data_IF_827490297955
#
_entry.id   IF_827490297955
#
_cell.length_a   1.000
_cell.length_b   1.000
_cell.length_c   1.000
_cell.angle_alpha   90.00
_cell.angle_beta   90.00
_cell.angle_gamma   90.00
#
_symmetry.space_group_name_H-M   'P 1'
#
loop_
_entity.id
_entity.type
_entity.pdbx_description
1 polymer ?
#
# COMPACT_ATOMS: atom_id res chain seq x y z
N UNK A 1 17.00 23.44 0.35
CA UNK A 1 16.68 22.39 0.05
C UNK A 1 16.09 20.89 0.28
N UNK A 2 15.61 20.16 -1.12
CA UNK A 2 14.64 18.92 -0.49
C UNK A 2 15.75 17.72 -0.60
N UNK A 3 15.20 17.04 0.01
CA UNK A 3 16.56 15.45 0.10
C UNK A 3 16.25 15.15 -1.26
N UNK A 4 17.22 14.08 -1.86
CA UNK A 4 17.30 13.73 -2.87
C UNK A 4 16.37 12.32 -2.63
N UNK A 5 16.07 11.75 -3.82
CA UNK A 5 15.06 10.39 -3.82
C UNK A 5 16.21 9.33 -3.51
N UNK A 6 17.12 9.42 -4.04
CA UNK A 6 18.18 8.55 -4.28
C UNK A 6 19.08 8.47 -2.56
N UNK A 7 19.07 9.11 -1.94
CA UNK A 7 19.39 9.87 -0.36
C UNK A 7 19.19 8.12 0.58
N UNK A 8 20.48 7.91 0.80
CA UNK A 8 20.76 6.55 1.35
C UNK A 8 19.87 6.46 2.67
N UNK A 9 19.89 7.68 3.72
CA UNK A 9 18.66 8.22 4.58
C UNK A 9 17.14 7.47 4.24
N UNK A 10 16.80 8.14 2.78
CA UNK A 10 15.46 8.15 2.36
C UNK A 10 15.20 6.83 2.17
N UNK A 11 16.22 6.23 1.58
CA UNK A 11 16.39 4.76 1.16
C UNK A 11 16.11 3.73 2.79
N UNK A 12 16.82 4.04 3.52
CA UNK A 12 16.61 3.14 5.18
C UNK A 12 15.27 3.63 5.23
N UNK A 13 14.92 4.83 5.70
CA UNK A 13 13.51 5.45 6.02
C UNK A 13 12.41 4.18 5.44
N UNK A 14 12.58 4.55 4.17
CA UNK A 14 11.58 3.26 3.14
C UNK A 14 11.36 2.01 3.28
N UNK A 15 12.40 1.53 3.56
CA UNK A 15 12.86 -0.04 4.25
C UNK A 15 12.10 -0.73 5.41
N UNK A 16 12.68 0.17 6.40
CA UNK A 16 11.52 0.52 7.65
C UNK A 16 10.51 0.65 7.84
N UNK A 17 9.82 1.76 7.07
CA UNK A 17 8.46 1.54 6.59
C UNK A 17 7.55 0.44 5.78
N UNK A 18 8.45 -0.13 5.04
CA UNK A 18 8.19 -1.49 4.69
C UNK A 18 7.95 -2.88 5.34
N UNK A 19 8.92 -2.90 5.83
CA UNK A 19 8.98 -3.98 6.83
C UNK A 19 7.74 -3.88 8.41
N UNK A 20 7.99 -2.44 8.81
CA UNK A 20 6.86 -2.54 9.44
C UNK A 20 5.51 -2.30 9.34
N UNK A 21 5.08 -1.57 8.59
CA UNK A 21 3.88 -0.81 7.81
C UNK A 21 3.06 -1.85 6.40
N UNK A 22 4.38 -1.80 5.89
CA UNK A 22 3.50 -2.31 4.53
C UNK A 22 3.24 -3.97 4.51
N UNK A 23 4.69 -4.48 4.41
CA UNK A 23 4.55 -5.99 4.31
C UNK A 23 3.47 -6.90 5.18
N UNK A 24 3.48 -6.70 6.48
CA UNK A 24 2.53 -7.60 7.28
C UNK A 24 1.00 -7.43 6.48
N UNK A 25 0.81 -6.24 6.27
CA UNK A 25 -0.71 -5.89 5.99
C UNK A 25 -0.77 -7.00 4.59
N UNK A 26 0.09 -6.20 3.66
CA UNK A 26 0.06 -6.86 2.07
C UNK A 26 -0.16 -8.44 2.32
N UNK A 27 0.86 -8.80 2.77
CA UNK A 27 1.17 -10.11 3.18
C UNK A 27 -0.25 -11.30 3.88
N UNK A 28 -0.68 -10.49 4.87
CA UNK A 28 -1.89 -10.93 5.04
C UNK A 28 -3.17 -10.76 4.14
N UNK A 29 -3.12 -9.85 3.10
CA UNK A 29 -3.86 -10.13 2.24
C UNK A 29 -3.85 -10.98 1.37
N UNK A 30 -2.74 -11.21 0.64
CA UNK A 30 -2.41 -12.42 -0.35
C UNK A 30 -2.51 -13.70 0.72
N UNK A 31 -2.00 -13.43 2.12
CA UNK A 31 -2.70 -14.89 2.46
C UNK A 31 -4.01 -15.40 2.75
N UNK A 32 -4.76 -14.37 2.67
CA UNK A 32 -6.64 -14.36 2.66
C UNK A 32 -6.90 -14.63 1.36
N UNK A 33 -6.32 -13.75 0.10
CA UNK A 33 -6.97 -14.31 -1.24
C UNK A 33 -6.20 -15.62 -1.36
N UNK A 34 -5.40 -16.31 -0.88
CA UNK A 34 -4.58 -17.65 -1.48
C UNK A 34 -5.44 -18.70 -0.25
N UNK A 35 -5.67 -18.11 0.52
CA UNK A 35 -6.56 -19.00 1.74
C UNK A 35 -8.14 -18.94 1.31
N UNK A 36 -8.51 -17.92 0.67
CA UNK A 36 -10.09 -18.14 -0.02
C UNK A 36 -9.91 -19.58 -1.16
N UNK A 37 -8.55 -19.34 -1.70
CA UNK A 37 -8.26 -20.78 -2.71
C UNK A 37 -8.25 -22.04 -1.93
N UNK A 38 -7.93 -22.07 -0.45
CA UNK A 38 -7.58 -23.37 0.40
C UNK A 38 -9.12 -24.36 0.28
N UNK A 39 -9.37 -24.54 -0.89
CA UNK A 39 -10.15 -25.94 -0.48
C UNK A 39 -10.00 -26.96 -0.74
N UNK A 40 -9.73 -27.94 0.55
CA UNK A 40 -9.30 -29.26 0.44
C UNK A 40 -9.87 -30.01 -0.74
N UNK A 41 -10.96 -29.77 -1.35
CA UNK A 41 -11.56 -30.30 -2.58
C UNK A 41 -11.03 -29.78 -3.74
N UNK A 42 -10.10 -28.91 -3.72
CA UNK A 42 -9.79 -28.07 -4.85
C UNK A 42 -8.02 -28.63 -5.24
N UNK A 43 -7.80 -29.00 -3.84
CA UNK A 43 -6.74 -29.62 -3.98
C UNK A 43 -6.49 -31.21 -4.20
N UNK A 44 -7.55 -32.02 -3.95
CA UNK A 44 -8.16 -33.64 -3.95
C UNK A 44 -8.07 -33.63 -5.80
N UNK A 45 -9.11 -32.14 -6.69
CA UNK A 45 -9.62 -32.15 -7.77
C UNK A 45 -8.50 -32.26 -8.72
N UNK A 46 -7.17 -31.10 -8.11
CA UNK A 46 -6.02 -30.83 -8.84
C UNK A 46 -5.06 -32.17 -9.20
N UNK A 47 -4.95 -32.91 -7.54
CA UNK A 47 -4.15 -33.83 -7.34
C UNK A 47 -4.70 -35.05 -8.75
N UNK A 48 -6.00 -35.61 -8.52
CA UNK A 48 -6.68 -36.45 -9.16
C UNK A 48 -6.52 -36.17 -10.58
N UNK A 49 -6.40 -35.18 -11.10
CA UNK A 49 -6.53 -34.85 -12.56
C UNK A 49 -4.80 -35.02 -12.66
N UNK A 50 -4.31 -34.48 -11.87
CA UNK A 50 -2.51 -34.30 -12.14
C UNK A 50 -2.05 -36.03 -11.99
N UNK A 51 -3.04 -36.65 -10.99
CA UNK A 51 -2.74 -38.68 -11.18
C UNK A 51 -3.12 -39.00 -12.59
N UNK A 52 -4.42 -38.75 -12.67
CA UNK A 52 -5.00 -39.05 -14.53
C UNK A 52 -4.25 -38.80 -15.45
N UNK A 53 -3.28 -37.62 -15.40
CA UNK A 53 -2.59 -37.15 -16.72
C UNK A 53 -1.00 -37.94 -17.00
N UNK A 54 -0.59 -38.27 -15.50
CA UNK A 54 0.55 -39.01 -14.95
C UNK A 54 0.36 -40.79 -15.24
N UNK A 55 -0.95 -40.86 -14.90
CA UNK A 55 -0.91 -43.07 -14.74
C UNK A 55 -2.36 -42.99 -15.96
N UNK A 56 -2.97 -42.30 -16.13
CA UNK A 56 -3.92 -42.37 -17.32
C UNK A 56 -3.73 -42.21 -18.68
N UNK A 57 -4.65 -43.51 -18.97
CA UNK A 57 -4.14 -43.66 -20.60
C UNK A 57 -4.19 -42.23 -21.59
N UNK A 58 -3.57 -41.72 -22.56
CA UNK A 58 -4.01 -41.08 -23.03
C UNK A 58 -4.79 -40.63 -23.98
N UNK A 59 -5.21 -38.91 -23.58
CA UNK A 59 -6.59 -38.39 -24.47
C UNK A 59 -6.51 -39.26 -25.94
N UNK A 60 -7.42 -39.89 -26.04
CA UNK A 60 -8.13 -40.70 -27.07
C UNK A 60 -8.74 -38.84 -28.21
N UNK A 61 -7.25 -38.78 -29.15
CA UNK A 61 -7.29 -37.26 -29.66
C UNK A 61 -8.46 -37.55 -30.77
N UNK A 62 -9.19 -37.25 -30.65
CA UNK A 62 -10.56 -36.87 -31.36
C UNK A 62 -10.17 -37.06 -32.87
N UNK A 63 -10.14 -37.61 -33.82
CA UNK A 63 -9.79 -37.67 -35.53
C UNK A 63 -8.56 -38.73 -35.76
N UNK A 64 -7.92 -39.91 -35.09
CA UNK A 64 -7.12 -40.34 -35.28
C UNK A 64 -7.56 -41.25 -35.13
N UNK A 65 -8.44 -41.89 -36.78
CA UNK A 65 -8.78 -43.54 -37.02
C UNK A 65 -7.96 -44.44 -37.07
N UNK A 66 -8.01 -45.61 -35.39
CA UNK A 66 -6.86 -46.50 -35.84
C UNK A 66 -7.06 -47.25 -37.06
N UNK A 67 -6.48 -46.88 -38.10
CA UNK A 67 -6.26 -47.58 -39.40
C UNK A 67 -5.42 -47.19 -40.61
N UNK A 68 -4.98 -45.48 -40.41
CA UNK A 68 -4.69 -44.69 -41.60
C UNK A 68 -3.33 -45.45 -41.41
N UNK A 69 -2.86 -46.26 -42.41
CA UNK A 69 -1.52 -46.55 -42.74
C UNK A 69 -0.58 -45.32 -43.43
N UNK A 70 -0.29 -44.41 -42.44
CA UNK A 70 0.61 -43.35 -42.75
C UNK A 70 1.98 -44.13 -42.58
N UNK A 71 1.96 -43.96 -44.17
CA UNK A 71 3.79 -44.57 -44.34
C UNK A 71 4.90 -43.76 -43.40
N UNK A 72 5.97 -44.68 -43.26
CA UNK A 72 6.80 -44.61 -42.30
C UNK A 72 7.87 -43.61 -43.32
N UNK A 73 7.82 -42.27 -43.09
CA UNK A 73 8.19 -41.46 -43.90
C UNK A 73 9.81 -41.04 -43.33
N UNK A 74 10.57 -41.41 -43.94
CA UNK A 74 12.17 -41.05 -43.24
C UNK A 74 12.36 -39.96 -42.65
N UNK A 75 12.50 -40.03 -41.52
CA UNK A 75 13.17 -38.68 -41.02
C UNK A 75 14.91 -38.97 -41.34
N UNK A 76 14.95 -38.08 -42.47
CA UNK A 76 16.64 -38.07 -42.44
C UNK A 76 17.08 -37.19 -41.67
N UNK A 77 18.17 -37.40 -40.99
CA UNK A 77 19.01 -36.76 -40.00
C UNK A 77 19.36 -35.31 -40.11
N UNK A 78 18.58 -34.27 -40.45
CA UNK A 78 19.02 -32.74 -40.86
C UNK A 78 19.44 -32.60 -39.09
N UNK A 79 20.61 -32.35 -38.81
CA UNK A 79 21.31 -30.92 -37.82
C UNK A 79 20.64 -30.09 -37.92
N UNK A 80 20.00 -29.78 -37.29
CA UNK A 80 18.99 -28.14 -37.15
C UNK A 80 20.63 -27.58 -35.64
N UNK A 81 21.07 -26.82 -36.18
CA UNK A 81 22.30 -25.89 -35.56
C UNK A 81 21.05 -25.48 -34.17
N UNK A 82 21.80 -25.31 -33.09
CA UNK A 82 20.58 -25.04 -31.51
C UNK A 82 21.10 -23.55 -31.06
N UNK A 83 21.73 -23.26 -32.49
CA UNK A 83 23.08 -22.14 -32.11
C UNK A 83 22.29 -20.20 -32.19
N UNK A 84 20.98 -20.85 -33.08
CA UNK A 84 19.98 -19.52 -32.90
C UNK A 84 18.66 -18.60 -32.41
N UNK A 85 19.01 -19.35 -31.06
CA UNK A 85 17.89 -19.02 -30.00
C UNK A 85 17.85 -17.95 -29.08
N UNK A 86 18.85 -17.54 -28.81
CA UNK A 86 19.65 -16.76 -27.56
C UNK A 86 19.12 -15.02 -27.63
N UNK A 87 18.62 -14.84 -28.64
CA UNK A 87 18.53 -13.59 -29.08
C UNK A 87 16.92 -12.96 -28.97
N UNK A 88 15.76 -13.76 -28.62
CA UNK A 88 14.70 -13.37 -29.08
C UNK A 88 14.33 -12.14 -28.11
N UNK A 89 14.57 -11.42 -28.16
CA UNK A 89 13.56 -10.01 -27.85
C UNK A 89 12.89 -10.04 -26.58
N UNK A 90 13.83 -9.97 -25.22
CA UNK A 90 13.57 -9.42 -24.13
C UNK A 90 12.47 -8.38 -23.86
N UNK A 91 12.96 -7.33 -25.08
CA UNK A 91 12.92 -6.04 -25.05
C UNK A 91 11.43 -6.05 -25.74
N UNK A 92 11.12 -6.81 -26.44
CA UNK A 92 9.30 -7.01 -26.78
C UNK A 92 8.57 -7.60 -26.10
N UNK A 93 9.12 -8.14 -25.36
CA UNK A 93 7.87 -8.78 -23.90
C UNK A 93 7.58 -7.49 -22.78
N UNK A 94 8.68 -6.70 -22.65
CA UNK A 94 8.47 -5.55 -21.43
C UNK A 94 7.54 -4.65 -22.52
N UNK A 95 7.84 -4.00 -23.31
CA UNK A 95 6.84 -3.20 -24.14
C UNK A 95 5.19 -4.04 -24.23
N UNK A 96 4.78 -5.40 -24.53
CA UNK A 96 3.73 -5.94 -24.81
C UNK A 96 3.27 -5.85 -23.01
N UNK A 97 4.13 -5.98 -22.34
CA UNK A 97 3.76 -5.87 -20.55
C UNK A 97 3.05 -4.58 -20.33
N UNK A 98 4.10 -3.37 -20.80
CA UNK A 98 3.72 -2.28 -20.51
C UNK A 98 2.26 -1.72 -21.26
N UNK A 99 2.09 -1.68 -22.66
CA UNK A 99 0.95 -1.84 -23.34
C UNK A 99 -0.44 -2.82 -22.78
N UNK A 100 0.10 -3.96 -22.31
CA UNK A 100 -1.38 -4.63 -21.63
C UNK A 100 -1.82 -3.86 -20.29
N UNK A 101 -0.84 -3.32 -19.55
CA UNK A 101 -0.84 -2.79 -18.24
C UNK A 101 -1.81 -1.35 -18.52
N UNK A 102 -1.47 -0.49 -19.51
CA UNK A 102 -2.28 0.81 -20.08
C UNK A 102 -3.53 0.52 -20.56
N UNK A 103 -3.70 -0.97 -20.89
CA UNK A 103 -5.09 -1.28 -21.65
C UNK A 103 -6.42 -0.84 -20.11
N UNK A 104 -5.60 -1.83 -19.21
CA UNK A 104 -6.25 -2.49 -17.90
C UNK A 104 -6.61 -0.87 -17.50
N UNK A 105 -5.72 0.67 -17.00
CA UNK A 105 -6.83 1.81 -16.47
C UNK A 105 -7.31 2.77 -17.27
N UNK A 106 -7.34 2.35 -18.20
CA UNK A 106 -8.19 3.23 -19.19
C UNK A 106 -9.76 2.66 -19.66
N UNK A 107 -9.86 0.99 -19.49
CA UNK A 107 -10.85 0.63 -19.55
C UNK A 107 -11.99 -0.17 -18.20
N UNK A 108 -11.50 0.84 -17.38
CA UNK A 108 -12.22 0.31 -16.08
C UNK A 108 -13.69 0.74 -15.93
N UNK A 109 -14.49 0.01 -16.84
CA UNK A 109 -15.79 0.08 -16.95
C UNK A 109 -15.76 -0.35 -15.26
N UNK A 110 -17.08 0.31 -14.56
CA UNK A 110 -17.38 -0.14 -13.19
C UNK A 110 -17.61 -1.68 -12.95
N UNK A 111 -16.99 -2.34 -12.44
CA UNK A 111 -17.06 -3.94 -11.60
C UNK A 111 -18.11 -3.32 -11.23
N UNK A 112 -19.39 -3.63 -11.03
CA UNK A 112 -20.57 -3.57 -10.67
C UNK A 112 -20.16 -3.93 -8.93
N UNK A 113 -20.58 -3.43 -8.34
CA UNK A 113 -20.27 -3.68 -6.23
C UNK A 113 -20.50 -4.86 -6.16
N UNK A 114 -20.09 -6.11 -5.88
CA UNK A 114 -21.17 -6.79 -5.22
C UNK A 114 -22.42 -6.39 -4.45
N UNK A 115 -23.09 -7.45 -4.63
CA UNK A 115 -24.64 -6.71 -4.17
C UNK A 115 -23.86 -6.50 -2.89
N UNK A 116 -24.40 -5.33 -2.35
CA UNK A 116 -24.66 -5.44 -0.56
C UNK A 116 -25.67 -6.10 0.03
N UNK A 117 -25.36 -7.19 1.05
CA UNK A 117 -26.48 -7.79 1.58
C UNK A 117 -27.28 -6.61 2.33
N UNK A 118 -28.26 -6.71 2.08
CA UNK A 118 -29.68 -5.77 2.48
C UNK A 118 -30.23 -6.68 4.04
N UNK A 119 -30.59 -6.13 5.18
CA UNK A 119 -30.50 -6.31 6.26
C UNK A 119 -29.31 -6.13 7.29
N UNK A 120 -29.30 -4.65 7.84
CA UNK A 120 -29.50 -4.50 8.65
C UNK A 120 -30.77 -3.25 8.61
N UNK A 121 -31.60 -3.66 8.79
CA UNK A 121 -33.05 -2.42 8.97
C UNK A 121 -32.33 -1.98 10.45
N UNK A 122 -31.75 -1.02 10.39
CA UNK A 122 -32.21 -0.50 11.55
C UNK A 122 -32.98 0.71 11.50
N UNK A 123 -34.45 0.06 12.12
CA UNK A 123 -35.56 1.05 12.59
C UNK A 123 -34.98 2.22 12.51
N UNK A 124 -35.44 3.19 10.98
CA UNK A 124 -35.58 4.73 11.51
C UNK A 124 -36.67 4.97 12.73
N UNK A 125 -36.15 5.23 13.55
CA UNK A 125 -36.48 5.58 14.75
C UNK A 125 -36.97 6.90 14.14
N UNK A 126 -38.00 7.36 13.86
CA UNK A 126 -38.76 8.63 13.41
C UNK A 126 -39.04 9.76 14.98
N UNK A 127 -37.91 9.48 15.13
CA UNK A 127 -37.25 10.61 16.72
C UNK A 127 -37.23 11.93 15.75
N UNK A 128 -37.83 13.07 16.56
CA UNK A 128 -38.49 14.47 16.32
C UNK A 128 -36.99 14.99 15.40
N UNK A 129 -36.95 15.81 14.66
CA UNK A 129 -36.01 16.32 13.98
C UNK A 129 -34.84 16.94 14.90
N UNK A 130 -33.79 15.97 14.73
CA UNK A 130 -32.25 16.12 15.65
C UNK A 130 -32.09 17.54 15.61
N UNK A 131 -31.63 18.66 16.51
CA UNK A 131 -31.31 19.77 16.65
C UNK A 131 -29.88 19.68 16.41
N UNK A 132 -29.20 19.47 15.43
CA UNK A 132 -27.73 20.16 15.66
C UNK A 132 -27.35 21.41 15.48
N UNK A 133 -26.01 21.54 16.50
CA UNK A 133 -25.10 22.46 16.91
C UNK A 133 -24.52 23.51 15.23
N UNK A 134 -24.75 24.30 14.27
CA UNK A 134 -24.27 24.63 13.29
C UNK A 134 -22.88 24.34 12.90
N UNK A 135 -21.96 24.85 14.57
CA UNK A 135 -20.73 25.01 14.73
C UNK A 135 -20.36 23.55 14.56
N UNK A 136 -20.30 22.86 15.56
CA UNK A 136 -19.92 21.24 16.07
C UNK A 136 -20.32 20.50 15.18
N UNK A 137 -21.51 20.08 14.76
CA UNK A 137 -22.64 19.62 13.83
C UNK A 137 -22.58 17.90 14.47
N UNK A 138 -23.06 18.31 16.03
CA UNK A 138 -23.06 17.55 16.85
C UNK A 138 -24.56 17.83 17.35
N UNK A 139 -25.51 16.56 17.59
CA UNK A 139 -26.84 17.17 18.52
C UNK A 139 -26.48 16.77 19.68
N UNK A 140 -27.82 17.05 20.66
CA UNK A 140 -27.38 17.67 21.87
C UNK A 140 -26.94 16.31 22.77
N UNK A 141 -27.15 14.85 22.26
CA UNK A 141 -26.32 13.90 22.70
C UNK A 141 -24.99 13.85 22.57
N UNK A 142 -24.21 14.86 21.79
CA UNK A 142 -22.89 15.06 21.37
C UNK A 142 -22.88 13.80 19.84
N UNK A 143 -23.80 13.45 19.31
CA UNK A 143 -23.47 12.66 18.40
C UNK A 143 -23.58 13.46 16.94
N UNK A 144 -22.70 12.78 16.38
CA UNK A 144 -22.93 13.25 14.39
C UNK A 144 -23.62 12.93 14.04
N UNK A 145 -24.33 13.55 12.60
CA UNK A 145 -24.98 13.16 12.15
C UNK A 145 -24.89 11.53 11.37
N UNK A 146 -25.70 10.76 11.23
CA UNK A 146 -25.31 9.82 10.48
C UNK A 146 -24.39 9.57 9.09
N UNK A 147 -25.05 10.69 7.92
CA UNK A 147 -24.02 10.86 6.83
C UNK A 147 -22.71 11.24 7.19
N UNK A 148 -22.53 12.07 8.33
CA UNK A 148 -20.86 12.44 8.59
C UNK A 148 -20.05 11.20 9.10
N UNK A 149 -19.09 10.71 7.87
CA UNK A 149 -18.43 9.78 7.49
C UNK A 149 -17.40 9.99 9.03
N UNK A 150 -16.76 8.89 9.64
CA UNK A 150 -15.58 9.22 10.51
C UNK A 150 -14.76 9.94 10.28
N UNK A 151 -14.11 10.09 8.85
CA UNK A 151 -12.71 10.77 8.56
C UNK A 151 -13.39 12.55 8.71
N UNK A 152 -14.48 12.78 8.01
CA UNK A 152 -14.83 14.33 8.22
C UNK A 152 -15.28 14.72 9.82
N UNK A 153 -15.52 13.89 10.62
CA UNK A 153 -15.60 14.17 11.63
C UNK A 153 -14.06 14.24 12.74
N UNK A 154 -13.25 13.49 12.34
CA UNK A 154 -11.97 13.69 12.74
C UNK A 154 -11.14 14.88 12.26
N UNK A 155 -11.57 15.74 10.64
CA UNK A 155 -11.11 16.82 10.00
C UNK A 155 -11.23 17.62 10.64
N UNK A 156 -12.56 17.37 11.13
CA UNK A 156 -13.13 18.84 11.92
C UNK A 156 -12.60 19.21 13.13
N UNK A 157 -12.58 17.69 14.33
CA UNK A 157 -12.05 18.38 15.26
C UNK A 157 -10.51 18.71 15.37
N UNK A 158 -9.59 18.24 14.29
CA UNK A 158 -8.17 18.40 14.04
C UNK A 158 -8.41 20.23 13.71
N UNK A 159 -8.93 20.40 12.80
CA UNK A 159 -9.16 21.88 12.56
C UNK A 159 -9.55 22.33 13.72
N UNK A 160 -10.24 22.20 14.66
CA UNK A 160 -10.54 22.90 16.31
C UNK A 160 -9.12 22.89 16.75
N UNK A 161 -8.65 21.47 16.76
CA UNK A 161 -7.13 21.96 17.75
C UNK A 161 -6.35 22.35 17.35
N UNK A 162 -6.26 23.03 15.66
CA UNK A 162 -5.35 23.68 14.77
C UNK A 162 -5.73 25.25 15.27
N UNK A 163 -6.68 25.51 15.39
CA UNK A 163 -7.19 26.68 15.51
C UNK A 163 -6.68 27.09 17.23
N UNK A 164 -7.10 26.59 17.96
CA UNK A 164 -6.52 26.99 19.13
C UNK A 164 -5.31 26.82 19.61
N UNK A 165 -4.69 25.95 18.74
CA UNK A 165 -2.71 25.98 18.76
C UNK A 165 -2.78 27.41 18.26
N UNK A 166 -3.22 27.72 17.12
CA UNK A 166 -2.94 29.22 16.12
C UNK A 166 -2.89 30.73 17.46
N UNK A 167 -4.38 30.11 17.66
CA UNK A 167 -4.77 31.66 18.47
C UNK A 167 -3.91 31.31 20.01
N UNK A 168 -3.40 30.65 20.93
CA UNK A 168 -2.28 30.27 21.84
C UNK A 168 -1.09 31.01 21.35
N UNK A 169 -0.66 30.93 19.97
CA UNK A 169 0.48 31.51 19.69
C UNK A 169 0.42 33.07 19.20
N UNK A 170 -0.52 33.35 18.79
CA UNK A 170 -0.94 34.65 18.56
C UNK A 170 -0.79 35.47 20.08
N UNK A 171 -1.70 34.73 20.95
CA UNK A 171 -1.64 35.41 21.95
C UNK A 171 -0.09 35.64 22.57
N UNK A 172 0.37 34.49 22.61
CA UNK A 172 1.97 34.51 23.34
C UNK A 172 2.67 35.79 22.85
N UNK A 173 2.37 35.72 20.89
CA UNK A 173 3.35 36.79 20.22
C UNK A 173 2.89 38.53 20.98
N UNK A 174 1.74 38.57 21.42
CA UNK A 174 1.10 40.06 21.67
C UNK A 174 1.44 40.17 22.96
N UNK A 175 0.71 38.97 23.74
CA UNK A 175 2.24 38.98 25.51
C UNK A 175 3.43 39.73 25.50
N UNK A 176 4.09 38.90 24.58
CA UNK A 176 5.27 38.88 24.52
C UNK A 176 6.27 40.32 23.46
N UNK A 177 4.90 41.21 22.99
CA UNK A 177 5.42 42.18 22.50
C UNK A 177 4.85 43.71 23.28
N UNK A 178 4.23 43.16 24.59
CA UNK A 178 3.85 44.62 25.50
C UNK A 178 5.15 44.67 26.26
N UNK A 179 6.33 43.64 26.58
CA UNK A 179 7.30 43.07 27.14
C UNK A 179 8.69 44.72 27.07
N UNK A 180 8.84 45.12 25.57
CA UNK A 180 9.71 45.40 25.29
C UNK A 180 9.78 46.88 24.46
N UNK A 181 9.34 47.85 25.22
CA UNK A 181 9.34 49.05 24.66
C UNK A 181 9.89 49.95 25.24
N UNK A 182 10.43 49.38 26.71
CA UNK A 182 11.00 50.28 27.69
C UNK A 182 12.55 50.09 28.32
N UNK A 183 13.05 49.71 27.37
CA UNK A 183 14.13 49.94 27.35
C UNK A 183 15.30 50.29 26.08
N UNK A 184 15.31 51.40 25.70
CA UNK A 184 16.06 52.65 24.79
C UNK A 184 17.16 52.98 26.15
N UNK A 185 18.07 52.01 26.27
CA UNK A 185 18.87 52.74 27.60
C UNK A 185 20.03 52.03 27.02
N UNK A 186 21.48 52.01 26.63
CA UNK A 186 22.71 51.23 26.72
C UNK A 186 22.83 49.62 26.48
N UNK A 187 23.46 49.78 25.55
CA UNK A 187 24.75 48.74 25.60
C UNK A 187 24.91 47.48 25.56
N UNK A 188 24.08 46.73 25.01
CA UNK A 188 24.79 45.17 25.18
C UNK A 188 25.63 44.62 24.05
N UNK A 189 26.54 44.97 24.27
CA UNK A 189 27.71 44.21 23.40
C UNK A 189 27.25 42.89 23.31
N UNK A 190 27.42 42.49 21.69
CA UNK A 190 27.34 41.20 21.01
C UNK A 190 28.55 40.73 21.87
N UNK A 191 28.53 39.51 22.41
CA UNK A 191 29.42 38.19 22.82
C UNK A 191 29.10 37.38 21.99
N UNK A 192 29.97 37.46 21.11
CA UNK A 192 29.80 36.24 20.09
C UNK A 192 30.32 34.58 20.61
N UNK A 193 29.60 33.88 20.84
CA UNK A 193 29.73 32.44 21.58
C UNK A 193 30.23 31.84 20.78
N UNK A 194 31.37 32.09 20.22
CA UNK A 194 32.12 30.83 19.37
C UNK A 194 33.05 29.68 20.30
N UNK A 195 32.89 28.47 20.10
CA UNK A 195 33.22 27.11 20.81
C UNK A 195 31.81 26.37 21.79
N UNK A 196 31.95 25.22 21.38
CA UNK A 196 32.82 23.84 21.13
C UNK A 196 32.16 22.96 20.51
N UNK A 197 32.81 22.75 19.20
CA UNK A 197 32.57 21.73 18.65
C UNK A 197 33.54 20.67 19.79
N UNK A 198 32.63 19.78 20.32
CA UNK A 198 33.45 18.43 21.44
C UNK A 198 32.62 17.39 20.51
N UNK A 199 33.78 16.62 19.57
CA UNK A 199 33.77 15.55 19.12
C UNK A 199 33.90 14.32 20.11
N UNK A 200 32.19 14.04 19.58
CA UNK A 200 31.91 12.78 20.56
C UNK A 200 32.08 11.40 20.02
N UNK A 201 33.31 10.63 20.51
CA UNK A 201 33.80 9.69 19.96
C UNK A 201 32.97 8.82 20.16
N UNK A 202 32.73 7.97 19.07
CA UNK A 202 32.40 6.71 18.95
C UNK A 202 33.02 5.40 19.53
N UNK A 203 33.10 5.44 21.02
CA UNK A 203 33.34 3.99 21.83
C UNK A 203 32.42 2.85 21.21
N UNK A 204 33.08 1.94 20.28
CA UNK A 204 32.65 0.78 20.06
C UNK A 204 32.31 0.08 21.71
N UNK A 205 30.76 -0.31 21.67
CA UNK A 205 29.99 -0.79 22.40
C UNK A 205 30.40 -2.45 21.86
N UNK A 206 31.29 -3.77 21.22
CA UNK A 206 31.56 -5.10 21.55
C UNK A 206 30.59 -5.55 22.38
N UNK A 207 29.21 -5.45 22.31
CA UNK A 207 28.33 -6.64 22.91
C UNK A 207 28.94 -8.20 22.56
N UNK A 208 30.05 -8.64 23.00
CA UNK A 208 30.38 -9.85 23.17
C UNK A 208 28.71 -10.90 23.26
N UNK A 209 28.14 -11.63 22.77
CA UNK A 209 27.12 -12.61 22.83
C UNK A 209 27.92 -13.65 23.13
N UNK A 210 28.40 -14.15 23.96
CA UNK A 210 28.48 -15.76 24.31
C UNK A 210 27.52 -16.32 25.48
N UNK A 211 26.77 -17.23 24.50
CA UNK A 211 26.31 -18.22 25.12
C UNK A 211 24.91 -18.82 24.73
#
# INVERSE_FOLDING_TARGET
>A
MGKSIRSKRMRRNRNVKRAKTYNPRIEAKLKAALAFEYNEQTEKAHLSMFHDIMNGPPPAVPGLEPGSKLERAHLTEGHVSVERISNFNVGKMNRLWEAATRAVTKGARQIPDPPSDPEDETEMDDKEPRVYDPKTMKDQYGNYPPWMNKKKVKAKSHAAKVQKAKDRRVAKRRAGKVLRKDTDGQGSKKVSNKKNESDGDESDMEVNFYK
#
